data_IF_393227048402
#
_entry.id   IF_393227048402
#
_cell.length_a   1.000
_cell.length_b   1.000
_cell.length_c   1.000
_cell.angle_alpha   90.00
_cell.angle_beta   90.00
_cell.angle_gamma   90.00
#
_symmetry.space_group_name_H-M   'P 1'
#
loop_
_entity.id
_entity.type
_entity.pdbx_description
1 polymer ?
#
# COMPACT_ATOMS: atom_id res chain seq x y z
N UNK A 1 14.17 45.88 -40.46
CA UNK A 1 13.09 46.61 -40.24
C UNK A 1 11.93 45.39 -40.19
N UNK A 2 12.00 44.70 -39.36
CA UNK A 2 11.15 44.72 -38.40
C UNK A 2 9.52 44.06 -38.51
N UNK A 3 8.83 43.47 -37.40
CA UNK A 3 9.14 43.19 -36.43
C UNK A 3 8.19 41.80 -35.84
N UNK A 4 9.26 41.29 -35.28
CA UNK A 4 8.19 40.10 -34.18
C UNK A 4 6.98 40.69 -33.22
N UNK A 5 6.11 39.90 -33.30
CA UNK A 5 4.56 39.92 -32.11
C UNK A 5 4.60 38.58 -31.54
N UNK A 6 5.21 38.27 -30.63
CA UNK A 6 5.19 37.40 -29.52
C UNK A 6 3.31 37.82 -28.86
N UNK A 7 1.98 37.37 -28.99
CA UNK A 7 1.19 37.47 -27.88
C UNK A 7 0.25 36.15 -27.44
N UNK A 8 0.67 36.04 -26.16
CA UNK A 8 -0.31 34.77 -25.44
C UNK A 8 -1.45 33.94 -25.82
N UNK A 9 -0.49 32.78 -25.08
CA UNK A 9 -1.18 31.84 -24.07
C UNK A 9 -2.49 31.96 -23.40
N UNK A 10 -3.39 31.80 -23.82
CA UNK A 10 -4.90 31.69 -22.96
C UNK A 10 -4.82 30.22 -22.65
N UNK A 11 -4.25 30.14 -21.10
CA UNK A 11 -4.76 28.29 -20.68
C UNK A 11 -6.22 28.45 -20.06
N UNK A 12 -6.92 27.28 -19.90
CA UNK A 12 -8.66 27.33 -19.70
C UNK A 12 -9.51 27.15 -21.11
N UNK A 13 -8.95 25.73 -21.36
CA UNK A 13 -10.43 25.11 -21.76
C UNK A 13 -10.43 23.43 -21.53
N UNK A 14 -9.54 22.98 -20.76
CA UNK A 14 -9.64 21.84 -20.19
C UNK A 14 -10.90 21.61 -19.57
N UNK A 15 -12.02 21.09 -20.15
CA UNK A 15 -13.21 19.99 -19.44
C UNK A 15 -14.46 20.53 -20.78
N UNK A 16 -14.42 20.20 -21.72
CA UNK A 16 -15.29 19.80 -23.16
C UNK A 16 -15.90 18.16 -22.47
N UNK A 17 -16.52 18.08 -21.83
CA UNK A 17 -17.78 16.88 -21.66
C UNK A 17 -17.94 16.18 -22.98
N UNK A 18 -18.24 16.86 -24.02
CA UNK A 18 -18.35 16.13 -25.65
C UNK A 18 -16.86 15.26 -25.93
N UNK A 19 -15.43 15.26 -25.56
CA UNK A 19 -14.27 14.49 -25.69
C UNK A 19 -14.76 13.05 -24.85
N UNK A 20 -15.42 12.92 -23.81
CA UNK A 20 -15.77 11.61 -23.16
C UNK A 20 -16.39 10.91 -23.96
N UNK A 21 -17.67 11.09 -24.87
CA UNK A 21 -18.05 10.52 -25.61
C UNK A 21 -16.90 9.41 -26.56
N UNK A 22 -16.97 8.09 -26.06
CA UNK A 22 -16.44 6.84 -26.95
C UNK A 22 -17.55 6.76 -27.80
N UNK A 23 -17.13 6.99 -29.21
CA UNK A 23 -18.03 6.96 -30.44
C UNK A 23 -17.79 5.61 -30.78
N UNK A 24 -18.19 4.40 -30.07
CA UNK A 24 -18.76 3.20 -29.91
C UNK A 24 -20.37 3.40 -30.77
N UNK A 25 -19.63 2.98 -32.25
CA UNK A 25 -21.00 3.49 -33.62
C UNK A 25 -22.09 2.02 -33.39
N UNK A 26 -21.73 1.10 -32.61
CA UNK A 26 -21.95 -0.52 -32.24
C UNK A 26 -21.50 -1.22 -31.38
N UNK A 27 -22.45 -0.88 -30.00
CA UNK A 27 -21.76 -1.40 -28.89
C UNK A 27 -21.72 -3.10 -28.73
N UNK A 28 -22.44 -3.95 -29.65
CA UNK A 28 -22.94 -5.29 -29.64
C UNK A 28 -21.56 -5.77 -30.69
N UNK A 29 -21.06 -4.96 -31.54
CA UNK A 29 -20.04 -5.49 -32.67
C UNK A 29 -18.92 -5.08 -31.17
N UNK A 30 -18.74 -4.15 -30.36
CA UNK A 30 -17.70 -4.29 -29.62
C UNK A 30 -17.22 -5.11 -28.43
N UNK A 31 -18.48 -5.16 -27.98
CA UNK A 31 -19.11 -6.30 -27.00
C UNK A 31 -18.54 -8.05 -27.89
N UNK A 32 -18.73 -8.35 -28.68
CA UNK A 32 -18.44 -9.42 -29.23
C UNK A 32 -16.46 -9.76 -29.84
N UNK A 33 -16.03 -8.55 -29.87
CA UNK A 33 -14.85 -8.29 -30.31
C UNK A 33 -14.01 -8.57 -28.65
N UNK A 34 -14.39 -7.92 -27.97
CA UNK A 34 -13.79 -7.89 -26.40
C UNK A 34 -14.08 -9.54 -26.39
N UNK A 35 -15.28 -10.22 -26.45
CA UNK A 35 -15.46 -11.27 -25.85
C UNK A 35 -14.57 -12.60 -26.21
N UNK A 36 -14.32 -12.41 -27.69
CA UNK A 36 -13.42 -12.97 -28.46
C UNK A 36 -11.83 -13.06 -28.19
N UNK A 37 -11.64 -11.89 -27.69
CA UNK A 37 -10.14 -11.76 -27.59
C UNK A 37 -10.24 -12.82 -26.11
N UNK A 38 -10.59 -12.05 -25.09
CA UNK A 38 -10.89 -13.13 -23.98
C UNK A 38 -11.16 -14.47 -24.01
N UNK A 39 -11.25 -15.09 -25.05
CA UNK A 39 -11.50 -16.68 -25.39
C UNK A 39 -10.23 -17.10 -26.03
N UNK A 40 -9.32 -16.55 -26.32
CA UNK A 40 -8.24 -16.74 -27.49
C UNK A 40 -6.97 -17.55 -26.62
N UNK A 41 -6.65 -17.11 -25.22
CA UNK A 41 -5.84 -17.40 -24.27
C UNK A 41 -6.05 -18.34 -23.42
N UNK A 42 -6.21 -19.78 -24.17
CA UNK A 42 -6.12 -20.98 -23.94
C UNK A 42 -5.65 -22.00 -24.82
N UNK A 43 -4.43 -21.29 -25.44
CA UNK A 43 -3.40 -22.28 -26.32
C UNK A 43 -2.04 -21.88 -26.06
N UNK A 44 -1.11 -23.60 -25.51
CA UNK A 44 -0.09 -22.68 -25.03
C UNK A 44 0.77 -22.30 -25.94
N UNK A 45 1.58 -21.26 -25.45
CA UNK A 45 2.83 -20.59 -24.95
C UNK A 45 2.94 -20.00 -24.08
N UNK A 46 4.80 -20.63 -23.82
CA UNK A 46 5.38 -20.60 -22.73
C UNK A 46 5.28 -18.60 -21.72
N UNK A 47 4.19 -18.75 -21.27
CA UNK A 47 3.96 -17.05 -20.79
C UNK A 47 4.72 -16.93 -19.35
N UNK A 48 5.92 -16.57 -19.47
CA UNK A 48 6.32 -15.84 -18.10
C UNK A 48 5.36 -14.95 -17.13
N UNK A 49 4.63 -15.36 -16.52
CA UNK A 49 3.74 -14.64 -16.03
C UNK A 49 4.27 -13.26 -15.55
N UNK A 50 4.38 -12.50 -15.97
CA UNK A 50 5.14 -10.97 -15.48
C UNK A 50 4.10 -10.48 -14.40
N UNK A 51 4.46 -11.16 -13.38
CA UNK A 51 3.75 -10.94 -12.29
C UNK A 51 3.94 -9.37 -11.66
N UNK A 52 2.44 -8.58 -11.95
CA UNK A 52 2.62 -7.40 -11.63
C UNK A 52 2.59 -7.13 -10.02
N UNK A 53 3.73 -6.21 -10.13
CA UNK A 53 3.94 -6.04 -8.74
C UNK A 53 3.49 -5.22 -7.76
N UNK A 54 2.86 -4.57 -8.30
CA UNK A 54 1.85 -3.42 -7.81
C UNK A 54 0.68 -4.44 -7.18
N UNK A 55 0.40 -5.70 -7.18
CA UNK A 55 -0.83 -6.57 -6.93
C UNK A 55 0.14 -7.39 -5.68
N UNK A 56 -0.51 -6.69 -4.55
CA UNK A 56 -0.53 -7.51 -3.41
C UNK A 56 -0.51 -9.09 -2.80
N UNK A 57 0.73 -9.59 -2.60
CA UNK A 57 0.21 -11.12 -2.66
C UNK A 57 0.40 -11.91 -1.18
N UNK A 58 1.22 -10.97 -0.17
CA UNK A 58 1.12 -11.49 1.21
C UNK A 58 -0.16 -11.11 1.49
N UNK A 59 -0.47 -12.33 2.28
CA UNK A 59 -1.28 -12.50 3.71
C UNK A 59 -1.30 -12.18 4.95
N UNK A 60 -1.59 -10.79 5.49
CA UNK A 60 -1.10 -10.24 7.24
C UNK A 60 -2.70 -10.70 7.11
N UNK A 61 -2.38 -11.39 8.76
CA UNK A 61 -3.70 -11.13 9.54
C UNK A 61 -2.98 -10.88 10.70
N UNK A 62 -3.54 -9.82 11.63
CA UNK A 62 -3.31 -9.60 13.49
C UNK A 62 -3.99 -10.56 13.91
N UNK A 63 -3.11 -11.29 15.23
CA UNK A 63 -3.86 -12.05 15.78
C UNK A 63 -4.62 -11.64 16.90
N UNK A 64 -4.39 -10.50 17.09
CA UNK A 64 -5.40 -9.81 18.03
C UNK A 64 -6.73 -8.85 17.78
N UNK A 65 -6.47 -8.58 16.55
CA UNK A 65 -7.89 -8.15 16.30
C UNK A 65 -8.74 -8.75 14.91
N UNK A 66 -7.97 -9.54 14.30
CA UNK A 66 -8.51 -10.16 13.12
C UNK A 66 -8.13 -9.80 11.74
N UNK A 67 -8.11 -8.37 12.21
CA UNK A 67 -7.31 -7.27 11.13
C UNK A 67 -6.78 -8.05 9.74
N UNK A 68 -7.35 -8.25 8.54
CA UNK A 68 -7.23 -9.09 7.02
C UNK A 68 -6.50 -8.47 6.28
N UNK A 69 -5.66 -7.96 5.63
CA UNK A 69 -5.29 -7.38 4.33
C UNK A 69 -4.44 -8.17 3.44
N UNK A 70 -4.14 -8.14 2.29
CA UNK A 70 -2.88 -8.51 1.28
C UNK A 70 -2.05 -6.86 1.18
N UNK A 71 -0.69 -7.31 1.44
CA UNK A 71 0.37 -6.78 1.40
C UNK A 71 1.30 -6.92 0.06
N UNK A 72 2.30 -6.05 -0.12
CA UNK A 72 3.15 -6.31 -1.51
C UNK A 72 4.45 -6.57 -0.55
N UNK A 73 4.67 -6.91 0.41
CA UNK A 73 6.31 -6.57 0.69
C UNK A 73 6.24 -7.26 2.38
N UNK A 74 7.02 -7.80 3.17
CA UNK A 74 7.69 -8.26 4.14
C UNK A 74 9.18 -8.41 4.59
N UNK A 75 9.79 -7.38 5.14
CA UNK A 75 11.03 -7.37 5.34
C UNK A 75 11.45 -5.85 5.86
N UNK A 76 12.49 -5.63 5.94
CA UNK A 76 13.33 -3.74 5.99
C UNK A 76 13.11 -2.80 5.04
N UNK A 77 13.69 -3.53 3.34
CA UNK A 77 13.89 -2.74 2.66
C UNK A 77 12.69 -3.22 1.06
N UNK A 78 11.98 -1.98 1.31
CA UNK A 78 10.61 -2.39 0.43
C UNK A 78 11.18 -2.09 -1.10
N UNK A 79 11.22 -2.83 -1.90
CA UNK A 79 11.57 -2.44 -2.94
C UNK A 79 10.94 -1.29 -3.91
N UNK A 80 10.19 -0.84 -4.10
CA UNK A 80 9.52 -0.04 -4.70
C UNK A 80 9.65 1.22 -3.88
N UNK A 81 10.16 1.79 -2.54
CA UNK A 81 10.61 3.01 -1.58
C UNK A 81 12.29 3.43 -1.95
N UNK A 82 12.38 4.38 -2.96
CA UNK A 82 14.09 4.02 -3.16
C UNK A 82 14.39 5.08 -1.31
N UNK A 83 15.68 4.64 -1.69
CA UNK A 83 16.93 4.85 -0.28
C UNK A 83 16.29 4.28 1.55
N UNK A 84 14.80 3.88 1.51
CA UNK A 84 14.28 3.33 2.65
C UNK A 84 14.87 2.13 3.28
N UNK A 85 15.52 1.96 4.76
CA UNK A 85 15.50 0.92 5.07
C UNK A 85 14.56 1.00 6.44
N UNK A 86 13.87 0.26 6.58
CA UNK A 86 13.33 0.11 8.03
C UNK A 86 14.06 -0.51 9.40
N UNK A 87 13.61 0.42 10.51
CA UNK A 87 14.49 -0.35 11.66
C UNK A 87 14.15 -1.95 12.20
N UNK A 88 12.92 -2.80 11.67
CA UNK A 88 12.05 -4.09 11.73
C UNK A 88 11.39 -4.81 10.58
N UNK A 89 11.28 -6.18 10.83
CA UNK A 89 10.98 -6.45 9.31
C UNK A 89 9.35 -5.76 9.53
N UNK A 90 8.81 -5.25 8.47
CA UNK A 90 7.22 -5.26 8.46
C UNK A 90 6.91 -5.53 7.60
N UNK A 91 5.61 -5.61 7.04
CA UNK A 91 4.34 -6.02 6.47
C UNK A 91 3.81 -4.32 6.00
N UNK A 92 4.35 -4.34 4.45
CA UNK A 92 4.11 -2.78 3.86
C UNK A 92 3.41 -2.84 2.73
N UNK A 93 2.58 -2.09 2.33
CA UNK A 93 1.29 -2.13 1.66
C UNK A 93 1.97 -0.85 0.86
N UNK A 94 1.59 -1.06 -0.51
CA UNK A 94 1.70 0.46 -1.24
C UNK A 94 0.69 1.46 -0.99
N UNK A 95 0.66 2.55 -1.12
CA UNK A 95 -0.47 3.57 -0.86
C UNK A 95 -1.72 3.36 -1.52
N UNK A 96 -2.65 3.16 -1.78
CA UNK A 96 -3.67 2.32 -2.45
C UNK A 96 -4.56 3.56 -3.28
N UNK A 97 -4.22 5.02 -2.67
CA UNK A 97 -4.54 6.02 -3.16
C UNK A 97 -3.82 6.92 -3.89
N UNK A 98 -2.57 6.56 -4.62
CA UNK A 98 -1.82 6.77 -5.01
C UNK A 98 -2.14 6.72 -6.85
N UNK A 99 -1.77 7.60 -7.38
CA UNK A 99 -2.09 7.07 -8.83
C UNK A 99 -1.05 6.58 -9.50
N UNK A 100 -0.66 5.64 -10.19
CA UNK A 100 0.21 4.40 -11.20
C UNK A 100 0.97 5.81 -11.66
N UNK A 101 2.42 5.42 -11.57
CA UNK A 101 3.28 6.35 -11.87
C UNK A 101 3.57 6.40 -13.28
N UNK A 102 3.64 7.75 -13.73
CA UNK A 102 4.13 8.41 -15.01
C UNK A 102 5.00 7.32 -16.02
N UNK A 103 4.89 6.35 -17.02
CA UNK A 103 5.65 5.95 -18.04
C UNK A 103 7.09 6.41 -17.86
N UNK A 104 7.61 8.10 -17.94
CA UNK A 104 8.49 8.45 -17.88
C UNK A 104 9.47 9.40 -16.96
N UNK A 105 9.01 8.61 -15.78
CA UNK A 105 9.59 9.56 -14.55
C UNK A 105 9.08 8.47 -13.31
N UNK A 106 9.64 7.36 -13.06
CA UNK A 106 9.53 6.65 -11.94
C UNK A 106 9.76 7.20 -10.38
N UNK A 107 8.89 7.73 -10.00
CA UNK A 107 8.97 7.99 -8.55
C UNK A 107 8.59 6.84 -7.57
N UNK A 108 9.48 7.30 -6.45
CA UNK A 108 9.38 6.66 -5.64
C UNK A 108 8.01 6.53 -5.32
N UNK A 109 7.33 5.20 -4.68
CA UNK A 109 5.83 4.88 -4.39
C UNK A 109 5.97 5.21 -2.69
N UNK A 110 4.72 6.23 -2.10
CA UNK A 110 4.61 6.38 -1.04
C UNK A 110 3.55 4.93 -0.56
N UNK A 111 3.85 4.31 0.81
CA UNK A 111 3.39 2.99 1.52
C UNK A 111 3.03 3.31 2.58
N UNK A 112 2.39 2.35 3.37
CA UNK A 112 1.78 2.03 4.70
C UNK A 112 1.98 1.11 5.11
N UNK A 113 2.62 1.13 6.40
CA UNK A 113 3.24 0.27 7.32
C UNK A 113 1.80 -0.41 7.90
N UNK A 114 1.42 -1.67 7.44
CA UNK A 114 0.24 -2.22 8.32
C UNK A 114 0.23 -2.79 9.77
N UNK A 115 1.88 -3.65 10.29
CA UNK A 115 1.98 -3.94 10.98
C UNK A 115 3.38 -4.59 10.84
N UNK A 116 3.76 -5.58 11.85
CA UNK A 116 5.06 -6.70 11.96
C UNK A 116 4.58 -7.46 12.70
N UNK A 117 5.91 -8.37 13.04
CA UNK A 117 6.09 -9.47 14.35
C UNK A 117 6.37 -9.40 15.40
N UNK A 118 5.94 -9.90 16.57
CA UNK A 118 5.88 -9.46 18.22
C UNK A 118 7.69 -9.97 17.97
N UNK A 119 8.64 -9.44 18.98
CA UNK A 119 9.90 -9.73 18.74
C UNK A 119 9.80 -10.94 20.34
N UNK A 120 8.57 -11.35 20.67
CA UNK A 120 9.15 -12.21 22.06
C UNK A 120 8.15 -13.40 21.53
N UNK A 121 6.76 -13.17 20.77
CA UNK A 121 5.80 -14.50 20.29
C UNK A 121 5.85 -14.77 19.22
N UNK A 122 6.73 -13.56 18.17
CA UNK A 122 6.82 -13.80 17.23
C UNK A 122 5.04 -13.55 16.20
N UNK A 123 4.33 -13.53 17.05
CA UNK A 123 2.89 -13.55 16.22
C UNK A 123 2.83 -12.00 15.38
N UNK A 124 1.79 -12.23 14.35
CA UNK A 124 1.77 -11.29 13.87
C UNK A 124 0.36 -9.76 14.04
N UNK A 125 1.34 -9.13 14.29
CA UNK A 125 0.44 -7.76 14.96
C UNK A 125 0.07 -6.52 13.99
N UNK A 126 -0.59 -6.15 13.84
CA UNK A 126 -1.38 -4.58 13.55
C UNK A 126 -0.54 -3.97 13.77
N UNK A 127 -0.24 -2.15 13.33
CA UNK A 127 0.51 -1.57 14.23
C UNK A 127 -0.70 -0.74 15.08
N UNK A 128 -1.84 -0.76 15.33
CA UNK A 128 -2.66 -0.26 16.19
C UNK A 128 -2.89 -0.08 17.64
N UNK A 129 -2.96 0.57 18.37
CA UNK A 129 -2.52 1.04 19.93
C UNK A 129 -3.21 -0.06 20.76
N UNK A 130 -4.07 -0.67 19.94
CA UNK A 130 -5.23 -1.89 21.07
C UNK A 130 -4.54 -3.34 20.53
N UNK A 131 -3.54 -3.53 19.72
CA UNK A 131 -2.69 -4.64 19.06
C UNK A 131 -1.21 -4.92 19.39
N UNK A 132 -0.43 -3.47 19.21
CA UNK A 132 0.91 -3.69 19.69
C UNK A 132 1.41 -2.34 19.90
N UNK A 133 2.93 -2.56 20.82
CA UNK A 133 3.20 -1.15 21.01
C UNK A 133 5.07 -1.63 20.39
N UNK A 134 5.21 -0.05 20.01
CA UNK A 134 6.52 -0.17 19.42
C UNK A 134 7.59 0.79 20.20
N UNK A 135 8.48 0.40 20.65
CA UNK A 135 9.43 0.97 21.05
C UNK A 135 10.91 1.21 20.29
N UNK A 136 11.84 0.26 19.69
CA UNK A 136 12.71 -0.67 19.18
C UNK A 136 12.75 -1.39 18.19
N UNK A 137 11.57 -2.17 18.76
CA UNK A 137 10.76 -2.99 18.34
C UNK A 137 9.36 -3.54 18.25
N UNK A 138 8.94 -4.21 17.72
CA UNK A 138 7.40 -4.86 17.98
C UNK A 138 6.65 -5.52 19.15
N UNK A 139 6.04 -5.45 20.12
CA UNK A 139 5.29 -6.01 20.90
C UNK A 139 4.19 -6.45 20.54
N UNK A 140 3.55 -7.17 20.96
CA UNK A 140 1.49 -7.69 20.84
C UNK A 140 1.49 -6.98 22.37
N UNK A 141 0.42 -6.35 22.81
CA UNK A 141 -0.46 -6.15 24.30
C UNK A 141 0.16 -6.69 24.88
N UNK A 142 0.15 -8.31 25.04
CA UNK A 142 0.24 -8.83 25.86
C UNK A 142 1.91 -9.07 26.77
N UNK A 143 2.76 -9.12 25.60
CA UNK A 143 4.17 -9.25 25.82
C UNK A 143 4.39 -8.14 26.12
N UNK A 144 4.00 -7.15 25.42
CA UNK A 144 4.24 -5.49 26.56
C UNK A 144 4.18 -5.29 27.51
N UNK A 145 2.96 -6.11 27.95
CA UNK A 145 2.69 -6.01 28.89
C UNK A 145 3.04 -6.81 30.68
N UNK A 146 3.74 -8.10 29.99
CA UNK A 146 4.03 -9.10 30.86
C UNK A 146 5.61 -8.44 30.87
N UNK A 147 6.32 -7.66 29.91
CA UNK A 147 7.48 -7.20 30.25
C UNK A 147 7.50 -5.99 30.33
N UNK A 148 6.58 -5.58 30.77
CA UNK A 148 6.79 -3.33 31.32
C UNK A 148 7.84 -3.32 31.99
N UNK A 149 8.14 -3.52 33.04
CA UNK A 149 9.32 -3.59 33.56
C UNK A 149 10.86 -3.66 32.67
N UNK A 150 11.00 -4.23 32.16
CA UNK A 150 12.54 -4.13 30.91
C UNK A 150 12.49 -2.88 30.10
N UNK A 151 11.15 -2.08 30.08
CA UNK A 151 11.03 -0.98 29.14
C UNK A 151 11.54 0.07 29.98
N UNK A 152 12.02 1.63 29.35
CA UNK A 152 12.97 2.36 30.24
C UNK A 152 11.25 3.55 31.06
N UNK A 153 11.29 3.94 31.54
CA UNK A 153 10.44 4.87 32.20
C UNK A 153 9.71 5.62 31.84
N UNK A 154 9.95 6.09 30.57
CA UNK A 154 9.34 7.30 29.77
C UNK A 154 8.37 6.02 29.12
N UNK A 155 8.47 4.90 28.64
CA UNK A 155 8.35 4.23 27.42
C UNK A 155 7.05 2.95 28.96
N UNK A 156 7.52 3.04 29.70
CA UNK A 156 6.45 2.01 30.79
C UNK A 156 5.51 3.28 30.71
N UNK A 157 5.72 4.51 31.16
CA UNK A 157 4.09 5.48 31.25
C UNK A 157 3.37 5.49 30.37
N UNK A 158 3.40 5.56 29.10
CA UNK A 158 3.30 5.28 27.81
C UNK A 158 2.18 4.14 27.13
N UNK A 159 3.10 3.20 27.50
CA UNK A 159 2.23 1.60 28.00
C UNK A 159 0.95 1.18 28.69
N UNK A 160 1.40 1.87 30.27
CA UNK A 160 0.46 2.24 31.02
C UNK A 160 -0.98 2.87 30.28
N UNK A 161 -0.58 4.23 29.95
CA UNK A 161 -1.60 5.16 29.53
C UNK A 161 -2.24 3.87 28.04
N UNK A 162 -2.18 3.81 27.45
CA UNK A 162 -2.49 2.52 26.18
C UNK A 162 -2.96 1.30 26.95
N UNK A 163 -2.77 0.16 27.93
CA UNK A 163 -3.17 -0.28 28.43
C UNK A 163 -4.75 0.07 28.78
N UNK A 164 -4.94 1.57 29.51
CA UNK A 164 -6.20 1.48 29.89
C UNK A 164 -7.05 2.00 29.01
N UNK A 165 -7.10 1.86 28.09
CA UNK A 165 -7.44 2.30 26.33
C UNK A 165 -8.14 1.05 26.13
N UNK A 166 -7.68 -0.37 26.02
CA UNK A 166 -7.73 -1.42 25.62
C UNK A 166 -9.18 -1.84 27.03
N UNK A 167 -8.94 -1.63 28.28
CA UNK A 167 -9.84 -2.22 29.38
C UNK A 167 -11.42 -1.35 28.78
N UNK A 168 -11.90 0.03 28.63
CA UNK A 168 -13.08 1.18 28.24
C UNK A 168 -13.65 0.32 27.30
N UNK A 169 -13.29 -0.47 26.22
CA UNK A 169 -14.00 -1.15 25.21
C UNK A 169 -14.13 -3.06 25.62
#
# INVERSE_FOLDING_TARGET
>A
MEDSKISNRSLYNINRYEDLQLNVKDDEAEISRLEADANVSKSSEKCESQSDERVPKIKFQCTMCDMLEMVNYYGKTPPFVYGLKLLEDSFVLRDPFQPPPIRWKPKAEYFVIIGSRCTVCESVVCKGAECSFYYTCTYCLACAKEHINKFPIESQAKLRKQLEIKIKK
#
